data_IF_800370079683
#
_entry.id   IF_800370079683
#
_cell.length_a   1.000
_cell.length_b   1.000
_cell.length_c   1.000
_cell.angle_alpha   90.00
_cell.angle_beta   90.00
_cell.angle_gamma   90.00
#
_symmetry.space_group_name_H-M   'P 1'
#
loop_
_entity.id
_entity.type
_entity.pdbx_description
1 polymer ?
#
# COMPACT_ATOMS: atom_id res chain seq x y z
N UNK A 1 11.88 -5.12 -5.23
CA UNK A 1 12.67 -4.36 -6.25
C UNK A 1 13.31 -5.26 -7.10
N UNK A 2 13.96 -6.14 -6.28
CA UNK A 2 14.79 -7.07 -7.19
C UNK A 2 14.45 -8.13 -8.16
N UNK A 3 13.34 -8.80 -7.67
CA UNK A 3 12.43 -10.46 -8.39
C UNK A 3 11.61 -9.89 -9.16
N UNK A 4 11.34 -8.06 -9.56
CA UNK A 4 10.23 -8.14 -10.65
C UNK A 4 8.87 -7.54 -10.32
N UNK A 5 8.63 -7.39 -8.65
CA UNK A 5 7.00 -7.04 -8.75
C UNK A 5 7.09 -5.45 -8.70
N UNK A 6 5.64 -4.99 -9.26
CA UNK A 6 5.33 -4.29 -10.11
C UNK A 6 5.29 -3.00 -8.92
N UNK A 7 4.96 -3.59 -7.95
CA UNK A 7 3.76 -2.59 -6.74
C UNK A 7 4.86 -2.90 -5.20
N UNK A 8 5.20 -2.31 -4.70
CA UNK A 8 6.06 -2.46 -3.04
C UNK A 8 4.89 -1.55 -1.99
N UNK A 9 4.37 -2.86 -1.40
CA UNK A 9 3.33 -2.45 -0.50
C UNK A 9 4.25 -1.89 1.40
N UNK A 10 4.02 -0.87 1.67
CA UNK A 10 4.50 -0.32 2.96
C UNK A 10 3.46 -0.54 4.04
N UNK A 11 3.74 -1.60 5.15
CA UNK A 11 3.24 -1.46 6.23
C UNK A 11 3.97 -0.30 7.41
N UNK A 12 3.47 0.64 7.94
CA UNK A 12 3.54 1.47 8.61
C UNK A 12 3.08 1.39 10.45
N UNK A 13 3.59 2.12 11.55
CA UNK A 13 3.24 2.03 12.50
C UNK A 13 1.85 3.30 12.79
N UNK A 14 1.87 3.83 11.37
CA UNK A 14 0.75 4.86 11.45
C UNK A 14 -0.38 4.08 11.00
N UNK A 15 -0.28 3.03 10.21
CA UNK A 15 -1.36 2.17 10.07
C UNK A 15 -1.73 0.98 10.91
N UNK A 16 -1.01 1.01 11.65
CA UNK A 16 -1.24 -0.30 13.21
C UNK A 16 -1.63 0.50 13.89
N UNK A 17 -1.20 2.21 14.36
CA UNK A 17 -1.62 2.98 15.66
C UNK A 17 -0.64 2.05 16.67
N UNK A 18 -0.28 2.99 17.43
CA UNK A 18 0.64 2.52 18.40
C UNK A 18 0.00 3.20 20.20
N UNK A 19 0.24 3.04 21.09
CA UNK A 19 -0.16 2.79 22.39
C UNK A 19 -0.84 4.28 22.55
N UNK A 20 -2.56 3.64 22.69
CA UNK A 20 -3.75 4.82 22.47
C UNK A 20 -4.28 5.54 21.15
N UNK A 21 -3.66 5.37 20.61
CA UNK A 21 -3.94 5.91 19.17
C UNK A 21 -4.63 4.99 17.99
N UNK A 22 -5.90 5.16 17.45
CA UNK A 22 -6.16 4.37 16.35
C UNK A 22 -5.68 4.77 15.16
N UNK A 23 -5.03 3.82 14.23
CA UNK A 23 -4.49 3.82 13.23
C UNK A 23 -5.26 4.67 12.20
N UNK A 24 -4.60 4.64 11.06
CA UNK A 24 -5.51 5.18 9.48
C UNK A 24 -5.90 4.08 9.15
N UNK A 25 -5.47 3.16 9.30
CA UNK A 25 -5.60 1.81 8.82
C UNK A 25 -5.66 2.18 6.66
N UNK A 26 -4.25 2.88 5.99
CA UNK A 26 -3.90 3.12 5.19
C UNK A 26 -2.69 2.46 5.23
N UNK A 27 -2.64 2.23 3.77
CA UNK A 27 -0.83 1.26 3.29
C UNK A 27 -0.15 2.38 2.19
N UNK A 28 0.71 2.55 2.31
CA UNK A 28 1.57 3.15 0.99
C UNK A 28 1.93 2.11 0.18
N UNK A 29 1.28 2.43 -1.02
CA UNK A 29 2.08 1.59 -2.31
C UNK A 29 2.65 2.59 -2.89
N UNK A 30 4.40 1.96 -3.12
CA UNK A 30 5.00 3.05 -4.16
C UNK A 30 5.19 1.76 -5.37
N UNK A 31 4.66 2.33 -6.02
CA UNK A 31 5.19 2.01 -7.84
C UNK A 31 6.61 1.95 -8.22
N UNK A 32 7.29 0.78 -8.48
CA UNK A 32 7.92 0.62 -9.56
C UNK A 32 8.57 1.84 -10.82
N UNK A 33 7.53 1.48 -11.60
CA UNK A 33 8.21 1.84 -13.15
C UNK A 33 7.64 3.50 -12.92
N UNK A 34 6.71 4.43 -11.79
CA UNK A 34 6.79 5.58 -12.30
C UNK A 34 7.86 6.70 -10.69
N UNK A 35 8.19 5.46 -10.10
CA UNK A 35 8.61 5.79 -8.63
C UNK A 35 7.66 6.83 -7.86
N UNK A 36 6.07 6.81 -7.87
CA UNK A 36 5.33 7.49 -6.92
C UNK A 36 5.11 6.54 -5.84
N UNK A 37 4.62 7.28 -4.89
CA UNK A 37 3.39 6.83 -3.67
C UNK A 37 2.32 7.08 -3.86
N UNK A 38 2.01 6.32 -3.51
CA UNK A 38 -0.11 6.54 -3.26
C UNK A 38 -0.15 5.51 -1.57
N UNK A 39 -1.18 6.62 -1.06
CA UNK A 39 -1.48 6.19 0.28
C UNK A 39 -3.15 6.08 0.41
N UNK A 40 -3.40 4.66 0.51
CA UNK A 40 -4.59 4.09 0.23
C UNK A 40 -5.46 3.38 1.21
N UNK A 41 -6.79 3.12 1.88
CA UNK A 41 -6.84 2.46 2.49
C UNK A 41 -6.70 1.28 2.33
N UNK A 42 -6.58 0.24 3.33
CA UNK A 42 -6.58 -1.11 3.74
C UNK A 42 -7.83 -1.40 2.64
N UNK A 43 -9.21 -0.78 3.24
CA UNK A 43 -10.27 -1.61 2.50
C UNK A 43 -10.89 -1.43 0.94
N UNK A 44 -9.81 -0.45 0.56
CA UNK A 44 -9.59 -0.04 -1.37
C UNK A 44 -8.67 -1.04 -1.45
N UNK A 45 -7.56 -1.28 -1.23
CA UNK A 45 -6.46 -2.05 -1.64
C UNK A 45 -6.87 -3.12 -2.84
N UNK A 46 -7.30 -4.06 -1.90
CA UNK A 46 -7.91 -5.59 -2.76
C UNK A 46 -8.38 -5.20 -4.12
N UNK A 47 -9.55 -4.64 -4.46
CA UNK A 47 -9.74 -3.72 -5.41
C UNK A 47 -8.96 -3.06 -6.29
N UNK A 48 -7.93 -2.75 -5.52
CA UNK A 48 -6.98 -1.52 -6.25
C UNK A 48 -6.19 -2.72 -7.05
N UNK A 49 -6.10 -3.66 -6.01
CA UNK A 49 -4.56 -4.51 -6.70
C UNK A 49 -5.35 -5.40 -7.50
N UNK A 50 -6.48 -5.69 -7.62
CA UNK A 50 -7.47 -6.52 -8.73
C UNK A 50 -7.21 -6.13 -10.00
N UNK A 51 -7.54 -4.46 -10.32
CA UNK A 51 -7.51 -3.76 -11.42
C UNK A 51 -6.20 -3.64 -11.74
N UNK A 52 -5.01 -3.32 -11.16
CA UNK A 52 -4.12 -3.60 -11.62
C UNK A 52 -3.46 -4.70 -11.97
N UNK A 53 -3.66 -5.91 -11.57
CA UNK A 53 -3.23 -6.86 -11.49
C UNK A 53 -4.06 -7.79 -12.63
N UNK A 54 -5.35 -7.54 -12.84
CA UNK A 54 -5.80 -7.72 -13.94
C UNK A 54 -5.63 -7.22 -15.31
N UNK A 55 -5.11 -8.17 -16.24
CA UNK A 55 -4.60 -8.13 -17.58
C UNK A 55 -6.20 -8.47 -17.86
#
# INVERSE_FOLDING_TARGET
DEIGTPFCITYDFQTKGEDGKPGDNSVTVRFRDSMEQIRLPIDSLEEWLSKQIAF
#
